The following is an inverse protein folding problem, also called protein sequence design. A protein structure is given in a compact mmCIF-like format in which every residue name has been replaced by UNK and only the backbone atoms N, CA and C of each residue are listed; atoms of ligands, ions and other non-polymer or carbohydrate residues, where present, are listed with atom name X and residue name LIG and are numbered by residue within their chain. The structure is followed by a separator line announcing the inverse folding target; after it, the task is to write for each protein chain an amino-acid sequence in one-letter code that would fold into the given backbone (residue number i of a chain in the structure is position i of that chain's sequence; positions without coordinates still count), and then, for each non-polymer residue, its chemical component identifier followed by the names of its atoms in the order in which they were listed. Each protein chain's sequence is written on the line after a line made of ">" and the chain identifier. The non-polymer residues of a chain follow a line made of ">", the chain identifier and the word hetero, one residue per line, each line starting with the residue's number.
data_IF_625516047944
#
_entry.id   IF_625516047944
#
_cell.length_a   1.000
_cell.length_b   1.000
_cell.length_c   1.000
_cell.angle_alpha   90.00
_cell.angle_beta   90.00
_cell.angle_gamma   90.00
#
_symmetry.space_group_name_H-M   'P 1'
#
loop_
_entity.id
_entity.type
_entity.pdbx_description
1 polymer ?
#
# COMPACT_ATOMS: atom_id res chain seq x y z
N UNK A 1 -28.40 4.04 -35.66
CA UNK A 1 -27.55 5.88 -35.00
C UNK A 1 -28.59 6.87 -35.37
N UNK A 2 -29.39 6.93 -35.07
CA UNK A 2 -30.84 8.48 -35.38
C UNK A 2 -30.25 9.94 -35.41
N UNK A 3 -28.54 9.90 -35.49
CA UNK A 3 -27.81 11.63 -34.72
C UNK A 3 -27.19 11.69 -35.86
N UNK A 4 -27.19 10.98 -37.21
CA UNK A 4 -25.91 11.30 -38.37
C UNK A 4 -26.94 12.03 -39.35
N UNK A 5 -26.37 12.75 -40.21
CA UNK A 5 -27.11 13.60 -41.30
C UNK A 5 -26.63 12.67 -42.43
N UNK A 6 -27.69 12.35 -43.25
CA UNK A 6 -27.58 11.46 -44.22
C UNK A 6 -26.47 11.90 -45.08
N UNK A 7 -26.32 13.03 -45.48
CA UNK A 7 -25.54 13.91 -46.29
C UNK A 7 -23.55 13.75 -46.02
N UNK A 8 -23.39 13.23 -44.90
CA UNK A 8 -21.98 13.17 -44.55
C UNK A 8 -21.79 11.96 -44.52
N UNK A 9 -22.86 10.51 -45.28
CA UNK A 9 -22.54 9.10 -44.49
C UNK A 9 -20.94 8.78 -45.54
N UNK A 10 -20.57 9.59 -46.28
CA UNK A 10 -19.35 9.27 -46.93
C UNK A 10 -18.34 9.70 -47.14
N UNK A 11 -18.49 10.88 -45.80
CA UNK A 11 -17.33 11.64 -45.18
C UNK A 11 -16.53 10.93 -44.39
N UNK A 12 -15.15 11.56 -44.21
CA UNK A 12 -13.91 10.72 -43.60
C UNK A 12 -14.06 11.24 -42.16
N UNK A 13 -14.62 10.34 -41.35
CA UNK A 13 -14.97 10.56 -39.65
C UNK A 13 -13.64 10.76 -38.90
N UNK A 14 -12.38 10.43 -39.44
CA UNK A 14 -11.35 10.35 -38.72
C UNK A 14 -9.78 10.53 -39.72
N UNK A 15 -8.80 10.99 -39.37
CA UNK A 15 -7.94 11.05 -39.92
C UNK A 15 -6.83 11.17 -38.85
N UNK A 16 -5.87 10.36 -38.93
CA UNK A 16 -4.48 10.13 -37.41
C UNK A 16 -3.51 10.96 -38.38
N UNK A 17 -3.16 12.07 -38.13
CA UNK A 17 -1.88 12.62 -38.43
C UNK A 17 -0.54 12.44 -37.26
N UNK A 18 0.57 12.43 -37.84
CA UNK A 18 1.60 11.99 -36.78
C UNK A 18 2.51 13.72 -37.17
N UNK A 19 2.39 14.02 -36.65
CA UNK A 19 3.42 15.25 -36.57
C UNK A 19 4.75 15.65 -36.56
N UNK A 20 5.62 16.15 -37.25
CA UNK A 20 6.97 15.89 -36.61
C UNK A 20 7.34 17.07 -36.18
N UNK A 21 7.35 18.46 -36.08
CA UNK A 21 7.45 19.36 -34.83
C UNK A 21 6.07 19.82 -34.03
N UNK A 22 6.13 19.71 -32.51
CA UNK A 22 5.33 20.20 -32.12
C UNK A 22 5.00 21.71 -32.39
N UNK A 23 5.57 22.22 -32.73
CA UNK A 23 4.97 23.68 -33.06
C UNK A 23 4.20 23.67 -34.40
N UNK A 24 4.28 23.09 -35.30
CA UNK A 24 2.98 22.51 -36.22
C UNK A 24 1.61 22.07 -36.00
N UNK A 25 1.73 21.37 -34.54
CA UNK A 25 0.51 21.22 -33.79
C UNK A 25 -0.31 22.18 -33.09
N UNK A 26 0.09 23.27 -33.03
CA UNK A 26 -0.07 24.90 -32.15
C UNK A 26 -0.75 25.50 -33.21
N UNK A 27 -0.39 25.23 -34.68
CA UNK A 27 -0.88 26.01 -35.94
C UNK A 27 -2.01 25.38 -36.35
N UNK A 28 -2.24 23.93 -36.19
CA UNK A 28 -3.51 22.98 -36.77
C UNK A 28 -4.49 23.27 -35.46
N UNK A 29 -4.24 23.48 -34.36
CA UNK A 29 -5.05 23.81 -32.89
C UNK A 29 -5.79 24.92 -33.57
N UNK A 30 -5.04 26.00 -33.35
CA UNK A 30 -5.20 27.41 -33.86
C UNK A 30 -6.46 27.49 -35.20
N UNK A 31 -6.13 27.02 -35.90
CA UNK A 31 -6.90 26.90 -37.30
C UNK A 31 -7.98 26.09 -37.31
N UNK A 32 -8.09 24.90 -36.57
CA UNK A 32 -9.14 24.04 -37.04
C UNK A 32 -10.01 23.91 -35.36
N UNK A 33 -9.36 24.10 -34.34
CA UNK A 33 -10.43 23.97 -33.09
C UNK A 33 -10.79 25.71 -32.74
N UNK A 34 -10.12 26.93 -32.82
CA UNK A 34 -10.54 28.14 -32.66
C UNK A 34 -10.76 29.04 -33.42
N UNK A 35 -10.73 28.44 -35.13
CA UNK A 35 -11.03 29.05 -36.04
C UNK A 35 -11.79 28.47 -37.10
N UNK A 36 -12.48 27.49 -37.22
CA UNK A 36 -12.72 26.73 -37.76
C UNK A 36 -13.78 26.03 -37.20
N UNK A 37 -15.03 25.53 -37.88
CA UNK A 37 -16.26 25.31 -37.22
C UNK A 37 -17.27 23.72 -38.07
N UNK A 38 -15.82 23.13 -38.65
CA UNK A 38 -16.44 22.06 -38.92
C UNK A 38 -15.12 21.10 -39.05
N UNK A 39 -14.24 21.18 -38.46
CA UNK A 39 -12.82 19.67 -38.22
C UNK A 39 -12.28 19.90 -36.73
N UNK A 40 -12.58 18.96 -35.61
CA UNK A 40 -11.78 19.28 -34.61
C UNK A 40 -10.74 18.33 -35.07
N UNK A 41 -9.58 19.49 -34.05
CA UNK A 41 -8.47 18.96 -33.82
C UNK A 41 -8.02 18.44 -32.11
N UNK A 42 -7.72 16.83 -32.27
CA UNK A 42 -7.69 16.36 -30.75
C UNK A 42 -6.23 16.50 -30.63
N UNK A 43 -5.17 17.80 -30.49
CA UNK A 43 -4.07 17.88 -30.16
C UNK A 43 -3.91 18.84 -28.83
N UNK A 44 -3.17 18.64 -27.53
CA UNK A 44 -2.06 17.63 -27.59
C UNK A 44 -2.14 16.41 -26.48
N UNK A 45 -2.59 15.16 -27.13
CA UNK A 45 -2.45 14.13 -26.66
C UNK A 45 -1.64 13.98 -25.37
N UNK A 46 -0.32 14.09 -25.74
CA UNK A 46 0.30 13.82 -24.96
C UNK A 46 0.04 14.43 -23.14
N UNK A 47 -0.24 15.77 -23.61
CA UNK A 47 -0.38 16.66 -22.86
C UNK A 47 -1.48 15.93 -21.62
N UNK A 48 -2.44 15.68 -22.49
CA UNK A 48 -3.68 15.33 -21.94
C UNK A 48 -3.87 14.18 -21.00
N UNK A 49 -2.60 13.39 -21.58
CA UNK A 49 -2.54 11.65 -20.92
C UNK A 49 -1.71 12.40 -19.80
N UNK A 50 -0.73 13.06 -19.91
CA UNK A 50 -0.16 13.73 -18.96
C UNK A 50 -0.94 14.27 -17.92
N UNK A 51 -1.73 15.38 -18.10
CA UNK A 51 -2.83 15.75 -16.71
C UNK A 51 -3.32 14.35 -16.32
N UNK A 52 -4.08 13.64 -17.18
CA UNK A 52 -4.87 12.55 -16.59
C UNK A 52 -4.13 11.62 -15.48
N UNK A 53 -2.82 11.19 -16.10
CA UNK A 53 -2.12 10.64 -15.16
C UNK A 53 -1.28 11.25 -13.56
N UNK A 54 -1.21 12.67 -13.76
CA UNK A 54 -1.09 13.28 -12.87
C UNK A 54 -2.16 13.35 -11.91
N UNK A 55 -3.24 13.61 -12.27
CA UNK A 55 -4.35 13.70 -11.79
C UNK A 55 -4.63 12.14 -10.99
N UNK A 56 -4.40 11.04 -11.49
CA UNK A 56 -4.59 10.06 -10.78
C UNK A 56 -3.24 9.32 -9.33
N UNK A 57 -2.37 9.92 -9.73
CA UNK A 57 -0.96 10.09 -9.17
C UNK A 57 -1.01 10.27 -7.62
N UNK A 58 -1.81 11.57 -8.07
CA UNK A 58 -2.29 12.42 -6.32
C UNK A 58 -3.35 10.70 -5.39
N UNK A 59 -4.18 10.26 -6.46
CA UNK A 59 -5.25 9.69 -5.51
C UNK A 59 -3.96 8.38 -5.02
N UNK A 60 -2.98 7.84 -5.92
CA UNK A 60 -2.03 7.07 -5.15
C UNK A 60 -1.26 7.21 -4.23
N UNK A 61 -0.90 8.50 -4.18
CA UNK A 61 -0.21 9.21 -3.13
C UNK A 61 -1.49 9.56 -1.53
N UNK A 62 -2.47 9.78 -1.58
CA UNK A 62 -3.08 9.44 -0.51
C UNK A 62 -3.14 8.13 -0.63
N UNK A 63 -3.47 7.07 -1.09
CA UNK A 63 -4.07 6.04 -0.77
C UNK A 63 -2.42 5.24 -0.22
N UNK A 64 -1.54 5.82 -0.27
CA UNK A 64 0.00 5.31 0.13
C UNK A 64 0.23 6.06 1.51
N UNK A 65 -0.53 7.58 1.89
CA UNK A 65 -0.10 7.89 3.33
C UNK A 65 -1.35 6.76 4.20
N UNK A 66 -2.44 7.26 3.75
CA UNK A 66 -3.36 6.03 4.75
C UNK A 66 -3.16 4.85 5.06
N UNK A 67 -2.29 3.84 3.74
CA UNK A 67 -1.51 2.64 4.14
C UNK A 67 -0.52 2.73 5.29
N UNK A 68 0.68 4.01 5.66
CA UNK A 68 1.14 4.20 6.09
C UNK A 68 0.53 4.31 7.58
N UNK A 69 -0.73 5.11 7.18
CA UNK A 69 -1.09 5.47 8.78
C UNK A 69 -1.85 4.03 9.48
N UNK A 70 -2.72 3.40 8.31
CA UNK A 70 -3.00 1.90 8.98
C UNK A 70 -2.17 1.07 9.38
N UNK A 71 -0.80 1.17 9.02
CA UNK A 71 0.57 0.34 9.47
C UNK A 71 1.40 0.62 10.39
N UNK A 72 1.07 1.69 11.12
CA UNK A 72 1.23 2.59 12.40
C UNK A 72 0.35 2.12 13.89
N UNK A 73 -1.14 2.40 12.78
CA UNK A 73 -1.86 1.87 14.26
C UNK A 73 -2.01 0.15 14.37
N UNK A 74 -1.51 -0.29 13.99
CA UNK A 74 -1.72 -1.61 13.35
C UNK A 74 -0.12 -1.85 14.57
N UNK A 75 0.81 -1.12 13.97
CA UNK A 75 2.57 -1.09 14.89
C UNK A 75 1.86 -0.80 16.53
N UNK A 76 0.95 -0.08 16.65
CA UNK A 76 0.95 0.24 18.15
C UNK A 76 -0.18 -0.44 18.74
N UNK A 77 -1.14 -1.46 18.39
CA UNK A 77 -2.04 -2.40 18.59
C UNK A 77 -0.90 -3.36 18.87
N UNK A 78 -0.06 -3.99 18.01
CA UNK A 78 0.56 -4.92 19.02
C UNK A 78 1.73 -4.40 20.02
N UNK A 79 2.13 -3.14 19.75
CA UNK A 79 2.96 -2.73 20.73
C UNK A 79 2.18 -2.45 22.23
N UNK A 80 0.63 -2.78 22.23
CA UNK A 80 -0.10 -2.37 22.95
C UNK A 80 -0.25 -3.83 23.68
N UNK A 81 -0.42 -5.05 22.63
CA UNK A 81 -0.45 -6.61 23.73
C UNK A 81 0.20 -7.14 24.24
N UNK A 82 1.49 -6.74 23.24
CA UNK A 82 2.90 -7.14 24.18
C UNK A 82 2.98 -6.50 25.34
N UNK A 83 2.41 -5.09 25.48
CA UNK A 83 2.76 -4.73 26.77
C UNK A 83 2.06 -5.18 27.80
N UNK A 84 0.65 -5.23 27.22
CA UNK A 84 -0.37 -6.16 28.52
C UNK A 84 0.43 -7.18 28.50
N UNK A 85 0.32 -8.03 28.05
CA UNK A 85 0.96 -10.01 28.07
C UNK A 85 2.39 -9.57 29.10
N UNK A 86 2.80 -9.13 28.75
CA UNK A 86 4.30 -8.61 30.04
C UNK A 86 3.80 -8.48 31.03
N UNK A 87 3.30 -7.13 31.16
CA UNK A 87 2.50 -6.92 32.54
C UNK A 87 2.33 -8.29 33.51
N UNK A 88 0.81 -8.54 32.61
CA UNK A 88 0.54 -10.22 33.35
C UNK A 88 1.63 -10.77 34.04
N UNK A 89 2.42 -11.09 32.93
CA UNK A 89 3.73 -11.81 33.10
C UNK A 89 5.13 -11.82 33.71
N UNK A 90 4.85 -10.71 34.13
CA UNK A 90 5.93 -9.76 35.40
C UNK A 90 6.56 -10.43 36.53
N UNK A 91 5.68 -11.03 37.08
CA UNK A 91 5.85 -11.92 38.19
C UNK A 91 6.68 -13.39 37.79
N UNK A 92 6.27 -13.95 36.55
CA UNK A 92 6.99 -14.81 36.25
C UNK A 92 8.25 -14.85 35.88
N UNK A 93 8.33 -13.46 35.08
CA UNK A 93 10.08 -12.98 34.60
C UNK A 93 10.26 -12.43 36.10
N UNK A 94 10.13 -11.91 36.89
CA UNK A 94 10.70 -11.77 38.05
C UNK A 94 11.23 -13.37 38.66
N UNK A 95 10.69 -14.25 38.77
CA UNK A 95 11.48 -15.13 39.48
C UNK A 95 12.11 -16.36 38.66
N UNK A 96 11.88 -15.86 37.21
CA UNK A 96 12.90 -16.80 36.49
C UNK A 96 14.53 -16.29 36.64
N UNK A 97 14.48 -14.87 36.52
CA UNK A 97 15.34 -14.07 37.07
C UNK A 97 16.10 -14.49 38.12
N UNK A 98 15.28 -14.52 39.27
CA UNK A 98 15.54 -14.68 40.44
C UNK A 98 16.54 -16.13 40.26
N UNK A 99 15.87 -17.24 39.40
CA UNK A 99 16.78 -18.71 39.40
C UNK A 99 18.00 -18.82 38.23
N UNK A 100 18.33 -17.35 37.77
CA UNK A 100 19.93 -16.98 36.99
C UNK A 100 19.04 -17.19 35.92
N UNK A 101 17.95 -17.05 35.32
CA UNK A 101 17.79 -16.31 33.92
C UNK A 101 18.11 -14.86 33.09
N UNK A 102 19.21 -14.77 32.25
CA UNK A 102 20.00 -13.95 31.76
C UNK A 102 18.85 -12.95 31.09
N UNK A 103 18.85 -11.61 31.22
CA UNK A 103 18.19 -10.45 30.41
C UNK A 103 17.76 -10.72 29.09
N UNK A 104 19.23 -10.93 28.40
CA UNK A 104 19.09 -11.19 26.78
C UNK A 104 18.16 -12.75 26.66
N UNK A 105 17.70 -13.78 26.80
CA UNK A 105 16.28 -14.73 26.60
C UNK A 105 14.99 -13.63 27.26
N UNK A 106 15.14 -12.70 28.02
CA UNK A 106 13.52 -12.42 28.09
C UNK A 106 13.48 -11.70 26.95
N UNK A 107 14.47 -10.60 26.15
CA UNK A 107 14.62 -9.82 25.44
C UNK A 107 14.10 -10.54 23.80
N UNK A 108 14.72 -11.73 23.38
CA UNK A 108 15.09 -12.60 22.31
C UNK A 108 13.56 -12.56 22.33
N UNK A 109 12.70 -13.42 23.47
CA UNK A 109 11.54 -14.28 23.24
C UNK A 109 10.67 -12.78 23.28
N UNK A 110 10.57 -12.11 23.73
CA UNK A 110 9.49 -10.88 23.00
C UNK A 110 10.06 -10.62 21.71
N UNK A 111 10.96 -10.39 21.26
CA UNK A 111 10.66 -9.88 19.88
C UNK A 111 11.22 -11.29 18.57
N UNK A 112 10.74 -12.20 19.74
CA UNK A 112 10.51 -13.56 18.54
C UNK A 112 9.17 -13.83 18.61
N UNK A 113 8.35 -13.58 19.58
CA UNK A 113 6.80 -13.40 20.00
C UNK A 113 6.50 -12.21 18.84
N UNK A 114 6.54 -10.91 18.88
CA UNK A 114 6.52 -10.08 17.72
C UNK A 114 6.60 -10.22 16.79
N UNK A 115 8.06 -10.89 15.96
CA UNK A 115 8.65 -11.38 14.56
C UNK A 115 7.58 -12.49 14.40
N UNK A 116 6.86 -13.74 15.51
CA UNK A 116 5.81 -14.51 14.71
C UNK A 116 4.91 -13.92 14.64
N UNK A 117 4.46 -13.12 15.51
CA UNK A 117 2.81 -12.53 15.25
C UNK A 117 2.66 -11.91 13.41
N UNK A 118 3.45 -11.23 13.57
CA UNK A 118 3.83 -10.21 12.41
C UNK A 118 3.92 -10.87 10.71
N UNK A 119 4.74 -12.35 11.05
CA UNK A 119 5.04 -12.94 9.88
C UNK A 119 3.93 -13.58 9.83
N UNK A 120 2.93 -14.51 10.80
CA UNK A 120 1.43 -15.25 10.98
C UNK A 120 0.45 -14.32 10.04
N UNK A 121 0.92 -12.63 10.66
CA UNK A 121 -0.55 -11.92 10.05
C UNK A 121 0.13 -11.83 8.55
N UNK A 122 0.89 -11.76 8.08
CA UNK A 122 1.41 -11.89 7.13
C UNK A 122 0.85 -12.65 5.67
N UNK A 123 1.46 -14.25 6.27
CA UNK A 123 0.86 -15.05 5.71
C UNK A 123 -0.93 -15.03 5.61
N UNK A 124 -1.65 -14.25 6.14
CA UNK A 124 -2.96 -14.19 6.17
C UNK A 124 -3.04 -12.74 5.71
N UNK A 125 -2.54 -11.93 5.55
CA UNK A 125 -2.92 -10.84 5.00
C UNK A 125 -2.35 -11.40 3.28
N UNK A 126 -1.65 -11.61 2.94
CA UNK A 126 -1.12 -13.05 1.55
C UNK A 126 -2.56 -12.80 1.31
N UNK A 127 -3.22 -14.02 1.99
CA UNK A 127 -3.94 -14.70 1.35
C UNK A 127 -5.89 -14.21 0.87
N UNK A 128 -5.68 -13.18 1.60
CA UNK A 128 -6.81 -11.59 1.91
C UNK A 128 -6.51 -11.02 0.63
N UNK A 129 -5.15 -11.11 0.45
CA UNK A 129 -4.44 -9.95 -1.12
C UNK A 129 -4.99 -10.83 -2.08
N UNK A 130 -4.87 -11.64 -2.03
CA UNK A 130 -4.89 -12.96 -3.60
C UNK A 130 -6.41 -13.44 -3.78
N UNK A 131 -7.45 -13.25 -2.87
CA UNK A 131 -8.62 -13.52 -2.83
C UNK A 131 -9.42 -12.28 -3.32
N UNK A 132 -9.04 -10.69 -2.74
CA UNK A 132 -9.28 -9.75 -2.61
C UNK A 132 -9.05 -9.26 -4.44
N UNK A 133 -7.72 -9.24 -4.53
CA UNK A 133 -6.73 -8.68 -6.14
C UNK A 133 -7.49 -9.85 -7.26
N UNK A 134 -7.49 -11.06 -7.11
CA UNK A 134 -8.52 -12.28 -8.42
C UNK A 134 -10.19 -12.10 -8.41
N UNK A 135 -10.46 -11.71 -7.57
CA UNK A 135 -11.96 -11.45 -7.54
C UNK A 135 -11.94 -9.62 -8.18
N UNK A 136 -11.47 -8.84 -8.17
CA UNK A 136 -11.35 -7.51 -8.40
C UNK A 136 -10.67 -7.45 -10.13
N UNK A 137 -9.44 -8.67 -10.17
CA UNK A 137 -9.70 -8.68 -11.33
C UNK A 137 -10.28 -9.35 -12.54
N UNK A 138 -11.53 -10.39 -12.04
CA UNK A 138 -12.12 -10.71 -12.88
C UNK A 138 -13.38 -9.46 -12.99
N UNK A 139 -13.84 -9.06 -12.03
CA UNK A 139 -14.91 -8.36 -12.07
C UNK A 139 -14.39 -6.81 -13.26
N UNK A 140 -13.31 -6.35 -13.34
CA UNK A 140 -12.86 -5.43 -14.07
C UNK A 140 -12.79 -6.12 -15.69
N UNK A 141 -12.44 -7.84 -15.53
CA UNK A 141 -12.22 -8.12 -17.16
C UNK A 141 -13.39 -8.02 -17.64
N UNK A 142 -14.61 -9.18 -16.73
CA UNK A 142 -16.01 -8.97 -17.39
C UNK A 142 -16.54 -7.28 -17.53
N UNK A 143 -15.96 -6.45 -17.63
CA UNK A 143 -16.52 -5.14 -17.42
C UNK A 143 -15.83 -4.09 -18.68
N UNK A 144 -14.56 -4.18 -18.40
CA UNK A 144 -13.82 -3.76 -19.67
C UNK A 144 -12.80 -3.91 -20.35
N UNK A 145 -12.71 -5.54 -20.07
CA UNK A 145 -12.05 -6.13 -21.04
C UNK A 145 -10.23 -6.37 -20.96
N UNK A 146 -9.70 -5.61 -19.92
CA UNK A 146 -8.32 -5.38 -19.44
C UNK A 146 -8.05 -6.66 -18.26
N UNK A 147 -7.29 -7.54 -19.19
CA UNK A 147 -6.79 -8.39 -18.32
C UNK A 147 -5.70 -8.03 -17.45
N UNK A 148 -6.10 -8.05 -16.30
CA UNK A 148 -4.85 -7.82 -15.01
C UNK A 148 -3.96 -9.48 -14.53
N UNK A 149 -2.71 -9.54 -14.73
CA UNK A 149 -2.68 -10.36 -13.74
C UNK A 149 -2.03 -10.27 -12.75
N UNK A 150 -2.97 -10.80 -11.31
CA UNK A 150 -3.10 -11.05 -10.12
C UNK A 150 -1.50 -11.11 -9.32
N UNK A 151 -0.67 -12.26 -9.97
CA UNK A 151 0.70 -12.74 -9.94
C UNK A 151 1.65 -12.60 -10.16
N UNK A 152 1.54 -11.44 -11.30
CA UNK A 152 2.78 -10.52 -11.60
C UNK A 152 3.79 -10.25 -10.74
N UNK A 153 4.78 -10.73 -10.90
CA UNK A 153 5.70 -10.55 -9.41
C UNK A 153 6.51 -8.80 -9.50
N UNK A 154 5.65 -8.04 -8.63
CA UNK A 154 6.24 -6.43 -8.78
C UNK A 154 7.15 -6.83 -7.69
N UNK A 155 7.94 -5.39 -7.38
CA UNK A 155 8.91 -5.51 -6.18
C UNK A 155 8.42 -5.29 -4.99
N UNK A 156 7.03 -4.58 -5.15
CA UNK A 156 6.28 -4.73 -4.09
C UNK A 156 5.96 -5.50 -3.26
N UNK A 157 5.87 -6.96 -3.74
CA UNK A 157 5.30 -7.94 -3.11
C UNK A 157 6.14 -8.57 -2.31
N UNK A 158 7.34 -8.23 -2.68
CA UNK A 158 8.63 -8.58 -1.61
C UNK A 158 8.85 -7.63 -0.51
N UNK A 159 8.90 -6.40 -0.77
CA UNK A 159 9.07 -5.61 -0.13
C UNK A 159 8.29 -5.14 1.17
N UNK A 160 6.84 -5.23 0.80
CA UNK A 160 5.61 -4.50 1.83
C UNK A 160 6.04 -6.04 2.77
N UNK A 161 5.67 -6.85 2.11
CA UNK A 161 6.27 -8.02 3.48
C UNK A 161 7.09 -7.85 4.49
N UNK A 162 8.31 -7.72 3.82
CA UNK A 162 9.74 -7.66 4.75
C UNK A 162 9.63 -6.44 5.32
N UNK A 163 9.16 -5.20 4.85
CA UNK A 163 8.88 -3.90 5.79
C UNK A 163 7.78 -3.89 7.00
N UNK A 164 7.05 -4.96 6.49
CA UNK A 164 6.18 -4.89 7.71
C UNK A 164 6.34 -5.94 8.90
N UNK A 165 7.08 -7.17 8.20
CA UNK A 165 7.66 -8.12 9.48
C UNK A 165 8.67 -7.41 10.22
N UNK A 166 9.64 -6.34 9.51
CA UNK A 166 10.53 -5.51 10.22
C UNK A 166 10.09 -4.58 11.32
N UNK A 167 9.19 -3.89 10.34
CA UNK A 167 8.76 -2.91 11.57
C UNK A 167 7.59 -3.81 12.79
N UNK A 168 7.28 -4.85 12.88
CA UNK A 168 6.76 -5.80 14.08
C UNK A 168 8.01 -6.28 15.04
N UNK A 169 8.79 -6.70 14.22
CA UNK A 169 9.84 -7.06 15.26
C UNK A 169 10.94 -5.64 15.78
N UNK A 170 10.63 -4.24 15.49
CA UNK A 170 10.73 -3.20 15.33
C UNK A 170 10.18 -2.58 16.95
N UNK A 171 8.75 -2.95 16.14
CA UNK A 171 7.80 -2.81 17.73
C UNK A 171 7.68 -3.52 19.04
N UNK A 172 8.55 -4.53 18.78
CA UNK A 172 8.83 -5.46 20.07
C UNK A 172 10.09 -5.28 20.97
N UNK A 173 11.06 -4.46 20.32
CA UNK A 173 12.43 -4.23 20.67
C UNK A 173 11.59 -2.86 21.85
N UNK A 174 10.92 -2.24 21.87
CA UNK A 174 10.51 -1.19 22.96
C UNK A 174 10.04 -1.81 24.06
N UNK A 175 9.39 -2.74 24.06
CA UNK A 175 8.73 -3.41 25.47
C UNK A 175 9.62 -4.20 25.88
N UNK A 176 10.49 -5.00 24.69
CA UNK A 176 11.29 -5.91 25.03
C UNK A 176 12.46 -5.05 26.19
N UNK A 177 12.88 -4.08 25.08
CA UNK A 177 13.99 -2.73 26.34
C UNK A 177 13.13 -2.16 27.67
N UNK A 178 12.29 -2.14 27.50
CA UNK A 178 11.36 -1.93 29.23
C UNK A 178 11.88 -3.29 29.91
N UNK A 179 11.38 -4.07 29.63
CA UNK A 179 11.54 -5.46 30.50
C UNK A 179 12.75 -5.62 31.30
N UNK A 180 13.61 -5.33 29.76
CA UNK A 180 15.35 -5.53 30.60
C UNK A 180 16.08 -4.38 32.13
N UNK A 181 14.97 -3.74 31.96
CA UNK A 181 15.07 -2.33 32.92
C UNK A 181 14.42 -2.34 34.32
N UNK A 182 13.17 -3.59 34.36
CA UNK A 182 12.55 -3.40 35.34
C UNK A 182 13.46 -4.33 36.76
N UNK A 183 13.28 -3.19 37.91
CA UNK A 183 13.67 -4.36 39.05
C UNK A 183 13.11 -5.39 39.20
N UNK A 184 14.13 -6.17 39.82
CA UNK A 184 13.45 -7.80 40.21
C UNK A 184 12.82 -7.70 42.00
N UNK A 185 13.79 -6.98 42.60
CA UNK A 185 13.32 -6.71 44.10
C UNK A 185 12.05 -6.11 44.27
N UNK A 186 11.68 -5.04 43.66
CA UNK A 186 10.50 -4.58 43.44
C UNK A 186 9.19 -4.89 42.77
N UNK A 187 9.14 -5.94 42.56
CA UNK A 187 7.97 -6.96 41.98
C UNK A 187 7.93 -8.32 42.65
N UNK A 188 8.85 -8.54 43.73
CA UNK A 188 8.30 -9.73 44.49
C UNK A 188 7.72 -9.48 45.86
N UNK A 189 7.59 -8.08 46.33
CA UNK A 189 7.38 -7.55 47.35
C UNK A 189 5.42 -7.88 47.36
N UNK A 190 5.05 -8.15 48.04
CA UNK A 190 3.53 -8.72 47.85
C UNK A 190 2.45 -7.68 47.85
N UNK A 191 2.06 -7.73 47.02
CA UNK A 191 0.84 -6.61 46.89
C UNK A 191 -0.11 -6.73 48.20
N UNK A 192 0.23 -5.75 49.14
CA UNK A 192 -0.82 -5.33 50.17
C UNK A 192 -1.86 -4.72 49.88
#
# INVERSE_FOLDING_TARGET
>A
MSGHNPESASDVSAVLIKLRNPQSGFRLDMMYNKQGNRLTFAWPIDQIMAQLFRKISWFDKVLEIIAYLVALVAAGSVLAGIYNSMNERKRDIAILRALGARRRVIFGAIVFESTCISIIGMVVAFAFYGIIFSTAAAVIRFQTGVVLNPFALHSAMMWTPAGMIALGALTGCIPAAKAYLTPVAENLLPVS
#
